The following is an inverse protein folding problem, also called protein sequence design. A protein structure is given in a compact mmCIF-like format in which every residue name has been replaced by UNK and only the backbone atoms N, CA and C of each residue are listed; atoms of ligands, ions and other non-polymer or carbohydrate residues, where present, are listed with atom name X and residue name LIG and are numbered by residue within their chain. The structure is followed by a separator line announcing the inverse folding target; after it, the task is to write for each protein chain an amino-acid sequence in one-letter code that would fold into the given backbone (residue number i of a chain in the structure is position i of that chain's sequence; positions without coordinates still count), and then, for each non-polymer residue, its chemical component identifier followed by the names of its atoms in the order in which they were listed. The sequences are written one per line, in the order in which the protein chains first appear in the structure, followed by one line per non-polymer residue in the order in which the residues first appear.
data_IF_424810682349
#
_entry.id   IF_424810682349
#
_cell.length_a   1.000
_cell.length_b   1.000
_cell.length_c   1.000
_cell.angle_alpha   90.00
_cell.angle_beta   90.00
_cell.angle_gamma   90.00
#
_symmetry.space_group_name_H-M   'P 1'
#
loop_
_entity.id
_entity.type
_entity.pdbx_description
1 polymer ?
#
# COMPACT_ATOMS: atom_id res chain seq x y z
N UNK A 1 1.55 18.08 -2.38
CA UNK A 1 0.55 17.91 -3.04
C UNK A 1 0.44 19.31 -4.02
N UNK A 2 0.87 19.54 -5.39
CA UNK A 2 0.70 20.93 -5.86
C UNK A 2 -0.69 21.45 -5.90
N UNK A 3 -1.93 20.24 -6.38
CA UNK A 3 -2.84 20.58 -6.39
C UNK A 3 -3.45 21.19 -4.70
N UNK A 4 -3.03 21.32 -3.88
CA UNK A 4 -3.27 21.70 -2.17
C UNK A 4 -2.62 23.32 -2.35
N UNK A 5 -1.43 23.79 -2.95
CA UNK A 5 -1.11 25.23 -3.18
C UNK A 5 -1.78 26.12 -4.02
N UNK A 6 -2.60 27.42 -3.52
CA UNK A 6 -3.48 27.65 -4.01
C UNK A 6 -2.62 29.24 -4.42
N UNK A 7 -1.98 29.59 -4.53
CA UNK A 7 -0.54 30.49 -5.28
C UNK A 7 0.66 30.18 -4.99
N UNK A 8 1.02 30.20 -6.42
CA UNK A 8 2.76 30.39 -6.37
C UNK A 8 3.19 31.49 -6.80
N UNK A 9 4.61 31.70 -6.38
CA UNK A 9 5.42 32.77 -6.65
C UNK A 9 5.34 32.99 -7.98
N UNK A 10 5.59 34.12 -8.74
CA UNK A 10 5.49 34.32 -10.29
C UNK A 10 6.73 33.31 -10.36
N UNK A 11 7.83 33.62 -10.47
CA UNK A 11 9.59 32.93 -10.41
C UNK A 11 9.38 31.67 -10.53
N UNK A 12 8.51 30.85 -9.80
CA UNK A 12 8.26 29.56 -9.62
C UNK A 12 8.25 28.74 -10.88
N UNK A 13 8.96 27.60 -11.27
CA UNK A 13 8.76 27.31 -12.25
C UNK A 13 7.53 26.19 -12.80
N UNK A 14 6.99 25.83 -11.81
CA UNK A 14 5.70 25.37 -10.96
C UNK A 14 4.25 26.28 -11.80
N UNK A 15 4.62 27.85 -11.43
CA UNK A 15 3.56 28.94 -11.63
C UNK A 15 3.50 28.59 -13.38
N UNK A 16 4.19 27.59 -14.09
CA UNK A 16 4.17 27.89 -15.80
C UNK A 16 3.23 26.51 -15.43
N UNK A 17 1.99 26.50 -16.24
CA UNK A 17 1.01 25.32 -16.53
C UNK A 17 1.22 24.15 -17.14
N UNK A 18 2.18 24.53 -17.87
CA UNK A 18 2.85 23.12 -18.96
C UNK A 18 3.75 22.12 -17.63
N UNK A 19 4.58 22.61 -16.99
CA UNK A 19 5.33 22.10 -15.71
C UNK A 19 4.30 21.63 -14.87
N UNK A 20 3.85 22.88 -14.35
CA UNK A 20 2.48 22.22 -13.24
C UNK A 20 1.86 21.10 -13.69
N UNK A 21 1.04 20.94 -14.38
CA UNK A 21 0.55 19.47 -15.24
C UNK A 21 1.25 18.36 -15.23
N UNK A 22 2.83 18.50 -16.22
CA UNK A 22 3.30 17.25 -15.95
C UNK A 22 3.63 16.79 -14.61
N UNK A 23 3.93 17.15 -13.60
CA UNK A 23 4.35 17.00 -11.93
C UNK A 23 2.83 16.88 -11.49
N UNK A 24 1.61 17.12 -11.11
CA UNK A 24 0.47 16.88 -10.72
C UNK A 24 0.11 15.76 -11.31
N UNK A 25 0.42 15.39 -12.72
CA UNK A 25 0.14 14.06 -13.27
C UNK A 25 0.89 12.86 -12.83
N UNK A 26 1.77 13.29 -12.81
CA UNK A 26 2.95 12.11 -11.97
C UNK A 26 2.78 11.90 -10.44
N UNK A 27 2.12 13.00 -9.80
CA UNK A 27 1.57 13.03 -8.37
C UNK A 27 0.82 12.22 -8.43
N UNK A 28 -0.44 12.55 -9.06
CA UNK A 28 -1.79 11.91 -9.01
C UNK A 28 -1.55 10.30 -9.74
N UNK A 29 -0.79 9.70 -11.14
CA UNK A 29 -0.38 8.05 -11.15
C UNK A 29 0.12 7.59 -9.76
N UNK A 30 1.18 8.08 -9.07
CA UNK A 30 1.62 7.51 -8.03
C UNK A 30 0.93 7.10 -6.89
N UNK A 31 -0.15 8.59 -6.58
CA UNK A 31 -0.84 8.67 -5.40
C UNK A 31 -2.17 7.15 -5.91
N UNK A 32 -2.35 6.67 -7.15
CA UNK A 32 -3.26 6.42 -7.54
C UNK A 32 -3.09 4.46 -6.61
N UNK A 33 -1.58 4.26 -7.86
CA UNK A 33 -1.12 3.28 -7.38
C UNK A 33 -0.91 2.81 -5.62
N UNK A 34 -0.34 3.94 -4.61
CA UNK A 34 -0.25 3.33 -3.61
C UNK A 34 -0.68 3.39 -2.68
N UNK A 35 -1.77 4.23 -3.19
CA UNK A 35 -3.46 4.48 -2.03
C UNK A 35 -3.97 2.95 -1.95
N UNK A 36 -4.19 1.84 -2.52
CA UNK A 36 -4.35 0.51 -2.35
C UNK A 36 -3.60 -0.04 -1.35
N UNK A 37 -2.32 0.29 -1.62
CA UNK A 37 -1.58 -0.50 -0.57
C UNK A 37 -1.59 -0.10 0.70
N UNK A 38 -1.53 0.94 1.01
CA UNK A 38 -1.67 2.21 2.24
C UNK A 38 -3.22 1.87 3.19
N UNK A 39 -4.49 1.52 2.20
CA UNK A 39 -5.80 1.34 2.98
C UNK A 39 -5.33 0.07 3.28
N UNK A 40 -5.12 -1.34 2.78
CA UNK A 40 -5.36 -2.59 3.31
C UNK A 40 -3.86 -2.26 4.37
N UNK A 41 -2.23 -1.77 4.69
CA UNK A 41 -1.66 -1.90 5.50
C UNK A 41 -2.26 -1.57 6.71
N UNK A 42 -3.36 0.01 6.75
CA UNK A 42 -3.95 0.31 7.83
C UNK A 42 -5.05 -0.90 8.35
N UNK A 43 -5.58 -1.33 7.72
CA UNK A 43 -6.79 -2.34 7.25
C UNK A 43 -5.70 -3.44 8.68
N UNK A 44 -4.67 -3.91 8.19
CA UNK A 44 -3.97 -5.03 8.72
C UNK A 44 -3.36 -4.54 9.60
N UNK A 45 -2.81 -3.46 10.42
CA UNK A 45 -2.54 -2.69 10.91
C UNK A 45 -3.43 -2.90 12.54
N UNK A 46 -4.49 -2.33 12.38
CA UNK A 46 -5.15 -1.31 13.31
C UNK A 46 -6.92 -1.94 13.23
N UNK A 47 -6.90 -3.43 12.77
CA UNK A 47 -8.11 -4.02 12.64
C UNK A 47 -8.24 -5.54 12.36
N UNK A 48 -8.35 -6.05 13.83
CA UNK A 48 -8.59 -7.66 13.86
C UNK A 48 -10.70 -7.62 13.70
N UNK A 49 -11.25 -6.46 13.80
CA UNK A 49 -12.72 -6.37 13.80
C UNK A 49 -13.85 -5.86 12.49
N UNK A 50 -12.66 -4.78 11.76
CA UNK A 50 -12.68 -4.54 10.59
C UNK A 50 -13.30 -2.67 11.06
N UNK A 51 -12.62 -1.98 10.06
CA UNK A 51 -12.57 -0.67 9.90
C UNK A 51 -13.83 -0.02 9.00
N UNK A 52 -14.42 1.23 9.62
CA UNK A 52 -15.57 1.29 8.59
C UNK A 52 -14.51 2.67 7.69
N UNK A 53 -15.53 2.85 6.33
CA UNK A 53 -14.97 3.84 5.63
C UNK A 53 -14.18 5.24 5.86
N UNK A 54 -15.05 5.88 6.82
CA UNK A 54 -14.35 7.08 7.62
C UNK A 54 -13.77 6.83 8.37
N UNK A 55 -13.25 5.87 9.02
CA UNK A 55 -11.78 5.81 10.21
C UNK A 55 -10.96 5.83 9.46
N UNK A 56 -11.23 4.83 8.24
CA UNK A 56 -10.12 4.50 7.29
C UNK A 56 -9.44 5.91 6.92
N UNK A 57 -9.78 7.08 6.04
CA UNK A 57 -9.74 8.06 5.87
C UNK A 57 -9.11 8.86 7.06
N UNK A 58 -9.33 8.45 8.03
CA UNK A 58 -8.77 9.80 9.40
C UNK A 58 -7.41 8.57 9.85
N UNK A 59 -7.42 7.74 10.09
CA UNK A 59 -6.34 6.77 10.21
C UNK A 59 -5.31 6.87 9.04
N UNK A 60 -5.26 6.88 7.66
CA UNK A 60 -4.59 6.96 6.71
C UNK A 60 -4.09 8.78 6.75
N UNK A 61 -4.55 10.24 7.03
CA UNK A 61 -4.55 10.64 7.27
C UNK A 61 -2.93 11.00 8.62
N UNK A 62 -3.32 10.49 9.69
CA UNK A 62 -2.93 10.40 10.76
C UNK A 62 -1.74 9.89 10.77
N UNK A 63 -1.59 8.55 10.47
CA UNK A 63 -0.36 7.29 9.99
C UNK A 63 0.59 8.08 8.85
N UNK A 64 0.23 8.84 8.21
CA UNK A 64 0.98 9.67 6.69
C UNK A 64 1.40 11.12 7.04
N UNK A 65 1.24 11.57 8.36
CA UNK A 65 1.32 12.89 8.90
C UNK A 65 0.44 13.61 7.53
N UNK A 66 -1.11 13.57 7.15
CA UNK A 66 -1.43 14.44 6.02
C UNK A 66 -0.86 14.79 4.49
N UNK A 67 0.04 13.20 4.28
CA UNK A 67 1.13 13.00 2.90
C UNK A 67 -0.15 12.57 2.35
N UNK A 68 -0.45 11.52 2.36
CA UNK A 68 -1.61 10.97 2.13
C UNK A 68 -2.97 10.89 2.07
N UNK A 69 -3.63 11.75 1.49
CA UNK A 69 -5.51 11.94 1.50
C UNK A 69 -6.18 11.48 0.83
N UNK A 70 -6.81 10.77 1.26
CA UNK A 70 -7.80 9.97 0.23
C UNK A 70 -9.15 10.17 0.81
N UNK A 71 -9.98 10.64 -0.44
CA UNK A 71 -11.24 11.39 0.07
C UNK A 71 -12.59 10.61 0.00
N UNK A 72 -13.36 10.49 0.60
CA UNK A 72 -14.80 9.55 0.41
C UNK A 72 -15.04 9.19 -0.99
N UNK A 73 -14.82 9.72 -1.82
CA UNK A 73 -15.38 9.49 -3.12
C UNK A 73 -14.60 8.61 -4.20
N UNK A 74 -13.01 8.68 -3.32
CA UNK A 74 -11.99 7.62 -4.18
C UNK A 74 -11.99 6.81 -3.41
N UNK A 75 -12.23 6.93 -1.72
CA UNK A 75 -11.92 5.62 -0.94
C UNK A 75 -13.43 4.73 -1.00
N UNK A 76 -14.30 5.20 -1.43
CA UNK A 76 -15.54 3.87 -1.31
C UNK A 76 -15.95 2.92 -2.97
N UNK A 77 -14.98 3.66 -3.83
CA UNK A 77 -14.95 2.65 -5.26
C UNK A 77 -13.95 1.79 -4.92
N UNK A 78 -12.89 2.42 -4.68
CA UNK A 78 -11.77 1.34 -4.14
C UNK A 78 -11.85 0.18 -3.08
N UNK A 79 -12.89 0.47 -2.29
CA UNK A 79 -13.31 -0.48 -1.22
C UNK A 79 -13.90 -1.67 -2.09
N UNK A 80 -15.15 -1.05 -3.04
CA UNK A 80 -16.17 -1.66 -3.03
C UNK A 80 -14.97 -2.50 -4.63
N UNK A 81 -14.26 -2.39 -5.24
CA UNK A 81 -13.65 -2.89 -6.28
C UNK A 81 -13.00 -4.10 -5.32
N UNK A 82 -12.39 -3.81 -4.53
CA UNK A 82 -11.29 -3.99 -3.75
C UNK A 82 -12.42 -5.82 -2.86
N UNK A 83 -13.48 -5.30 -2.79
CA UNK A 83 -14.40 -6.23 -2.24
C UNK A 83 -14.66 -7.59 -3.44
N UNK A 84 -15.03 -6.82 -4.41
CA UNK A 84 -15.64 -7.50 -5.48
C UNK A 84 -14.24 -8.50 -5.88
N UNK A 85 -13.42 -8.05 -6.21
CA UNK A 85 -11.91 -9.20 -6.23
C UNK A 85 -11.75 -9.75 -4.88
N UNK A 86 -12.18 -10.17 -4.11
CA UNK A 86 -12.08 -10.70 -2.98
C UNK A 86 -10.88 -10.99 -2.09
N UNK A 87 -10.45 -9.00 -2.61
CA UNK A 87 -9.40 -9.10 -1.36
C UNK A 87 -10.16 -8.40 -0.04
N UNK A 88 -11.11 -7.88 0.04
CA UNK A 88 -11.99 -7.63 1.27
C UNK A 88 -13.21 -8.66 1.66
N UNK A 89 -13.66 -8.64 2.71
CA UNK A 89 -14.88 -8.80 2.86
C UNK A 89 -15.45 -7.67 3.98
N UNK A 90 -16.82 -7.64 3.72
CA UNK A 90 -17.59 -6.47 4.54
C UNK A 90 -18.90 -6.84 5.17
N UNK A 91 -18.86 -6.50 6.51
CA UNK A 91 -20.06 -6.44 6.67
C UNK A 91 -21.25 -5.19 7.48
N UNK A 92 -22.25 -5.06 7.81
CA UNK A 92 -23.36 -4.10 8.45
C UNK A 92 -23.48 -4.56 9.52
N UNK A 93 -22.49 -3.34 10.62
CA UNK A 93 -22.85 -2.98 11.74
C UNK A 93 -23.96 -2.10 12.04
N UNK A 94 -24.53 -2.41 13.61
CA UNK A 94 -25.80 -1.19 14.03
C UNK A 94 -24.64 -0.53 14.84
N UNK A 95 -24.29 0.42 15.32
CA UNK A 95 -23.53 1.13 15.89
C UNK A 95 -24.18 2.51 16.38
N UNK A 96 -24.86 2.97 17.78
CA UNK A 96 -25.22 4.14 17.95
C UNK A 96 -26.68 4.34 17.18
N UNK A 97 -27.09 3.38 16.77
CA UNK A 97 -28.26 3.35 16.38
C UNK A 97 -28.16 3.68 14.65
N UNK A 98 -27.15 3.77 14.19
CA UNK A 98 -26.07 3.74 12.58
C UNK A 98 -26.13 2.43 12.01
N UNK A 99 -26.00 2.11 11.04
CA UNK A 99 -25.64 1.52 10.17
C UNK A 99 -24.63 1.66 9.40
N UNK A 100 -23.44 1.06 9.94
CA UNK A 100 -22.04 1.34 9.19
C UNK A 100 -21.52 0.01 8.69
N UNK A 101 -20.79 0.19 7.40
CA UNK A 101 -20.36 -0.63 6.68
C UNK A 101 -18.64 -1.17 6.98
N UNK A 102 -18.55 -2.08 7.40
CA UNK A 102 -17.17 -2.34 8.15
C UNK A 102 -16.66 -3.16 7.55
N UNK A 103 -15.42 -2.88 6.82
CA UNK A 103 -14.28 -3.97 6.16
C UNK A 103 -12.80 -4.76 6.30
N UNK A 104 -13.16 -5.35 6.38
CA UNK A 104 -11.41 -6.40 6.79
C UNK A 104 -11.01 -7.09 5.41
N UNK A 105 -9.80 -7.58 5.66
CA UNK A 105 -8.84 -8.32 5.20
C UNK A 105 -9.27 -9.77 4.76
N UNK A 106 -9.36 -10.11 4.03
CA UNK A 106 -9.54 -11.75 3.71
C UNK A 106 -7.90 -11.96 3.81
N UNK A 107 -8.02 -13.57 3.76
CA UNK A 107 -6.73 -14.21 3.89
C UNK A 107 -6.06 -13.74 2.75
N UNK A 108 -6.66 -13.92 1.24
CA UNK A 108 -5.88 -14.34 0.54
C UNK A 108 -5.53 -12.14 -0.04
N UNK A 109 -6.38 -11.95 0.64
CA UNK A 109 -6.17 -10.01 0.68
C UNK A 109 -4.92 -9.49 1.46
N UNK A 110 -4.73 -10.78 2.55
CA UNK A 110 -3.10 -11.03 3.63
C UNK A 110 -2.07 -10.79 2.54
N UNK A 111 -2.22 -11.72 2.05
CA UNK A 111 -1.26 -12.33 1.01
C UNK A 111 -0.80 -12.09 -0.18
N UNK A 112 -1.68 -11.16 -0.73
CA UNK A 112 -1.68 -10.57 -2.05
C UNK A 112 -1.08 -8.82 -1.05
N UNK A 113 -1.68 -8.30 0.05
CA UNK A 113 -1.04 -7.25 0.44
C UNK A 113 0.58 -7.66 0.62
N UNK A 114 0.86 -8.63 1.40
CA UNK A 114 2.32 -8.69 1.69
C UNK A 114 3.05 -8.69 0.14
N UNK A 115 2.60 -9.54 -0.96
CA UNK A 115 3.30 -9.49 -2.10
C UNK A 115 3.51 -8.13 -2.86
N UNK A 116 2.24 -7.10 -2.82
CA UNK A 116 2.66 -6.04 -2.99
C UNK A 116 3.88 -4.78 -1.93
N UNK A 117 3.53 -5.27 -1.04
CA UNK A 117 4.37 -4.59 -0.13
C UNK A 117 6.04 -5.24 -0.46
N UNK A 118 6.35 -6.38 -1.07
CA UNK A 118 7.35 -7.20 -1.19
C UNK A 118 8.00 -6.40 -2.44
N UNK A 119 7.27 -6.10 -3.67
CA UNK A 119 7.41 -5.62 -4.41
C UNK A 119 7.95 -3.94 -4.68
N UNK A 120 7.08 -3.62 -4.03
CA UNK A 120 7.05 -2.08 -3.41
C UNK A 120 8.50 -1.57 -2.65
N UNK A 121 8.93 -2.52 -2.03
CA UNK A 121 10.57 -2.72 -1.22
C UNK A 121 11.23 -3.23 -1.80
N UNK A 122 11.53 -3.98 -3.11
CA UNK A 122 12.13 -3.96 -3.76
C UNK A 122 12.66 -2.93 -5.01
N UNK A 123 11.67 -3.03 -5.41
CA UNK A 123 11.63 -1.15 -6.43
C UNK A 123 11.88 -0.81 -5.89
N UNK A 124 11.79 0.53 -4.41
CA UNK A 124 12.78 1.35 -3.64
C UNK A 124 14.00 0.84 -3.38
N UNK A 125 14.32 -0.30 -3.13
CA UNK A 125 15.84 -0.59 -3.24
C UNK A 125 16.43 -0.20 -4.26
N UNK A 126 16.18 -0.74 -5.61
CA UNK A 126 16.77 -0.52 -7.21
C UNK A 126 16.61 0.81 -7.17
N UNK A 127 15.05 1.76 -7.26
CA UNK A 127 16.04 2.91 -7.61
C UNK A 127 16.69 3.72 -6.27
N UNK A 128 17.00 3.64 -5.10
CA UNK A 128 17.49 4.48 -4.26
C UNK A 128 19.02 4.57 -4.66
N UNK A 129 19.86 4.07 -5.29
CA UNK A 129 20.89 4.51 -5.49
C UNK A 129 21.05 5.38 -6.69
N UNK A 130 20.07 5.32 -8.03
CA UNK A 130 19.61 6.20 -8.62
C UNK A 130 19.48 7.76 -8.09
N UNK A 131 19.15 7.61 -7.13
CA UNK A 131 18.59 8.78 -5.83
C UNK A 131 19.76 9.41 -4.79
N UNK A 132 19.30 10.54 -4.32
CA UNK A 132 20.08 11.42 -3.23
C UNK A 132 19.20 10.67 -1.72
N UNK A 133 18.64 9.45 -1.26
CA UNK A 133 17.86 8.70 -0.69
C UNK A 133 18.50 7.10 -0.33
N UNK A 134 18.52 7.11 0.97
CA UNK A 134 18.97 5.74 1.61
C UNK A 134 17.56 5.63 2.18
N UNK A 135 17.27 4.16 1.74
CA UNK A 135 16.23 2.62 2.57
C UNK A 135 16.93 1.73 3.34
N UNK A 136 16.24 1.71 4.22
CA UNK A 136 16.87 0.70 5.64
C UNK A 136 15.82 -0.14 5.57
N UNK A 137 16.28 -1.46 5.11
CA UNK A 137 14.99 -2.72 4.86
C UNK A 137 15.59 -3.17 6.26
N UNK A 138 14.44 -3.39 7.03
CA UNK A 138 15.06 -5.14 8.12
C UNK A 138 15.17 -6.21 7.38
N UNK A 139 16.48 -6.34 7.10
CA UNK A 139 16.54 -7.50 6.04
C UNK A 139 16.31 -9.23 7.10
N UNK A 140 16.61 -8.39 8.22
CA UNK A 140 16.99 -9.61 9.12
C UNK A 140 15.49 -10.58 9.54
N UNK A 141 14.44 -9.80 9.44
CA UNK A 141 13.23 -10.36 9.65
C UNK A 141 12.78 -11.58 7.99
N UNK A 142 12.92 -11.21 7.07
CA UNK A 142 12.12 -11.32 6.05
C UNK A 142 12.98 -11.73 4.77
N UNK A 143 12.90 -13.19 3.56
CA UNK A 143 13.33 -12.78 2.83
C UNK A 143 12.49 -12.63 1.59
N UNK A 144 12.87 -11.95 0.36
CA UNK A 144 12.33 -11.86 -0.41
C UNK A 144 12.40 -13.55 -1.62
N UNK A 145 10.86 -13.39 -2.40
CA UNK A 145 10.92 -14.36 -3.54
C UNK A 145 11.70 -13.71 -4.61
N UNK A 146 12.64 -14.62 -4.75
CA UNK A 146 13.28 -14.57 -6.36
C UNK A 146 12.64 -14.19 -7.45
N UNK A 147 11.21 -14.86 -7.29
CA UNK A 147 10.31 -14.95 -8.48
C UNK A 147 9.22 -13.39 -8.75
N UNK A 148 9.00 -13.38 -7.37
CA UNK A 148 7.72 -12.52 -7.56
C UNK A 148 8.07 -11.35 -6.34
N UNK A 149 8.95 -11.36 -5.59
CA UNK A 149 9.16 -10.74 -4.57
C UNK A 149 8.44 -10.52 -3.45
N UNK A 150 7.36 -11.40 -3.16
CA UNK A 150 6.57 -11.62 -2.14
C UNK A 150 8.03 -11.92 -0.65
N UNK A 151 7.34 -11.06 0.20
CA UNK A 151 7.89 -11.05 2.04
C UNK A 151 7.39 -12.39 2.33
N UNK A 152 8.45 -13.02 2.66
CA UNK A 152 8.44 -14.85 3.30
C UNK A 152 9.12 -14.72 4.47
N UNK A 153 8.65 -14.49 5.60
CA UNK A 153 9.32 -14.51 6.66
C UNK A 153 9.96 -15.23 7.11
N UNK A 154 11.04 -15.44 8.02
CA UNK A 154 12.30 -16.23 8.01
C UNK A 154 12.11 -17.12 9.25
N UNK A 155 11.07 -16.84 10.37
CA UNK A 155 10.20 -18.10 10.98
C UNK A 155 9.70 -18.99 10.62
N UNK A 156 8.31 -18.46 9.09
CA UNK A 156 7.87 -19.53 8.30
C UNK A 156 8.40 -19.96 6.93
N UNK A 157 9.62 -20.44 7.37
CA UNK A 157 9.84 -21.27 5.88
C UNK A 157 8.88 -22.27 5.57
N UNK A 158 8.33 -21.97 4.52
CA UNK A 158 7.53 -22.85 3.71
C UNK A 158 8.32 -23.47 2.56
N UNK A 159 7.96 -24.44 2.24
CA UNK A 159 8.53 -25.05 0.89
C UNK A 159 8.59 -24.46 -0.15
N UNK A 160 7.84 -23.53 -0.31
CA UNK A 160 7.19 -22.90 -1.61
C UNK A 160 6.80 -21.48 -1.28
N UNK A 161 6.70 -20.37 -2.22
CA UNK A 161 6.14 -19.01 -2.24
C UNK A 161 4.64 -19.32 -1.98
N UNK A 162 3.88 -19.24 -1.18
CA UNK A 162 2.53 -19.09 -1.31
C UNK A 162 1.98 -17.88 -2.69
N UNK A 163 2.25 -17.12 -2.73
CA UNK A 163 1.67 -16.41 -3.85
C UNK A 163 2.52 -17.11 -5.27
N UNK A 164 3.24 -17.40 -5.76
CA UNK A 164 3.91 -17.96 -7.02
C UNK A 164 3.93 -19.07 -7.11
N UNK A 165 4.41 -20.21 -5.63
CA UNK A 165 4.70 -21.60 -6.45
C UNK A 165 6.46 -22.03 -6.46
N UNK A 166 7.06 -20.55 -6.41
CA UNK A 166 8.52 -20.84 -6.19
C UNK A 166 9.11 -21.70 -4.83
N UNK A 167 9.85 -22.92 -5.54
CA UNK A 167 10.02 -23.33 -4.57
C UNK A 167 11.49 -23.18 -3.51
N UNK A 168 11.06 -22.69 -2.31
CA UNK A 168 11.88 -21.88 -1.45
C UNK A 168 13.68 -22.75 -0.97
N UNK A 169 13.07 -23.75 -1.00
CA UNK A 169 14.42 -25.36 -0.69
C UNK A 169 15.33 -25.00 -1.23
N UNK A 170 15.36 -24.68 -2.66
CA UNK A 170 16.25 -24.73 -3.72
C UNK A 170 17.51 -23.66 -3.20
N UNK A 171 16.90 -22.51 -2.56
CA UNK A 171 17.97 -21.82 -2.27
C UNK A 171 18.95 -21.94 -0.70
N UNK A 172 18.59 -22.57 -0.18
CA UNK A 172 19.67 -23.46 1.16
C UNK A 172 20.66 -24.22 0.47
N UNK A 173 20.38 -24.60 -0.50
CA UNK A 173 21.48 -26.19 -0.87
C UNK A 173 22.69 -25.33 -1.95
N UNK A 174 22.77 -24.05 -1.93
CA UNK A 174 23.41 -23.28 -2.98
C UNK A 174 24.25 -22.76 -2.06
N UNK A 175 24.57 -22.99 -1.00
CA UNK A 175 25.52 -22.49 0.40
C UNK A 175 26.59 -23.13 0.70
N UNK A 176 26.78 -25.30 0.10
CA UNK A 176 27.61 -25.43 0.65
C UNK A 176 28.83 -25.79 -0.19
#
# INVERSE_FOLDING_TARGET
MLKKVRTFHPNALIADLHYRGYVESFESELMRGISTVAILQIMKRFSDQGVYGYQLVKMLQDETNNVLIIDEGTLYPLLKKMEKDGVLVSERKNVDGRTRRYYNLTDDGKKLLNHMLGFFSKLLEAVAPLSDFEIKLPEDKYMFCPNCANKIKLEDLTKFCEICGYFVEELTNQGD
#
